data_IF_340990244386
#
_entry.id   IF_340990244386
#
_cell.length_a   1.000
_cell.length_b   1.000
_cell.length_c   1.000
_cell.angle_alpha   90.00
_cell.angle_beta   90.00
_cell.angle_gamma   90.00
#
_symmetry.space_group_name_H-M   'P 1'
#
loop_
_entity.id
_entity.type
_entity.pdbx_description
1 polymer ?
#
# COMPACT_ATOMS: atom_id res chain seq x y z
N UNK A 1 7.29 15.33 -2.65
CA UNK A 1 7.85 14.20 -2.35
C UNK A 1 7.50 13.35 -2.38
N UNK A 2 7.88 12.23 -3.06
CA UNK A 2 7.07 10.89 -2.95
C UNK A 2 7.58 9.81 -2.14
N UNK A 3 6.12 9.36 -1.58
CA UNK A 3 5.94 8.56 -0.53
C UNK A 3 6.99 6.74 -1.18
N UNK A 4 7.61 6.24 -0.73
CA UNK A 4 8.06 4.78 -0.83
C UNK A 4 8.21 3.93 0.11
N UNK A 5 7.01 2.80 0.47
CA UNK A 5 7.64 2.01 1.31
C UNK A 5 8.12 0.92 1.32
N UNK A 6 9.32 0.07 1.72
CA UNK A 6 9.71 -0.92 1.39
C UNK A 6 8.92 -2.22 2.40
N UNK A 7 8.03 -3.07 1.72
CA UNK A 7 7.81 -4.05 2.29
C UNK A 7 8.39 -5.34 3.33
N UNK A 8 8.17 -5.87 4.12
CA UNK A 8 9.13 -6.47 4.96
C UNK A 8 9.62 -8.21 3.53
N UNK A 9 8.68 -8.38 2.44
CA UNK A 9 8.51 -9.17 1.71
C UNK A 9 9.95 -8.54 0.59
N UNK A 10 10.11 -7.71 0.81
CA UNK A 10 11.14 -6.80 0.00
C UNK A 10 10.63 -6.20 -1.44
N UNK A 11 9.64 -6.20 -1.67
CA UNK A 11 8.51 -5.58 -2.41
C UNK A 11 8.32 -4.05 -2.11
N UNK A 12 8.61 -3.09 -3.24
CA UNK A 12 8.51 -1.77 -3.23
C UNK A 12 7.27 -1.34 -3.51
N UNK A 13 6.27 -0.35 -2.33
CA UNK A 13 5.48 0.25 -2.40
C UNK A 13 5.31 1.78 -3.12
N UNK A 14 5.14 2.48 -4.18
CA UNK A 14 4.94 3.45 -4.67
C UNK A 14 3.61 4.10 -4.75
N UNK A 15 2.74 3.39 -5.65
CA UNK A 15 1.39 3.66 -5.76
C UNK A 15 0.01 2.65 -5.12
N UNK A 16 -0.65 2.83 -5.28
CA UNK A 16 -2.27 2.21 -5.19
C UNK A 16 -2.38 1.01 -5.79
N UNK A 17 -1.70 0.84 -7.37
CA UNK A 17 -1.40 -0.83 -7.48
C UNK A 17 -0.81 -1.18 -6.98
N UNK A 18 0.30 -1.27 -6.30
CA UNK A 18 1.33 -1.77 -5.38
C UNK A 18 0.87 -2.01 -4.48
N UNK A 19 -0.74 -2.35 -3.70
CA UNK A 19 -1.35 -2.53 -3.06
C UNK A 19 -2.72 -3.18 -3.20
N UNK A 20 -2.95 -3.95 -2.38
CA UNK A 20 -4.15 -4.89 -2.60
C UNK A 20 -4.85 -4.44 -1.66
N UNK A 21 -6.48 -4.11 -1.67
CA UNK A 21 -7.79 -3.54 -1.08
C UNK A 21 -8.23 -4.82 -0.43
N UNK A 22 -7.94 -4.60 1.11
CA UNK A 22 -8.65 -5.87 1.89
C UNK A 22 -10.45 -5.80 1.58
N UNK A 23 -11.20 -6.82 1.16
CA UNK A 23 -12.35 -6.52 1.83
C UNK A 23 -12.85 -7.79 2.68
N UNK A 24 -13.16 -6.98 3.50
CA UNK A 24 -13.56 -7.59 4.91
C UNK A 24 -13.54 -6.58 6.16
N UNK A 25 -13.15 -5.74 6.10
CA UNK A 25 -12.91 -4.53 7.42
C UNK A 25 -13.34 -3.57 7.07
N UNK A 26 -14.02 -3.19 8.63
CA UNK A 26 -15.09 -1.87 8.53
C UNK A 26 -13.90 -0.26 8.22
N UNK A 27 -12.71 -0.98 8.00
CA UNK A 27 -11.63 0.44 7.72
C UNK A 27 -10.87 -0.01 6.15
N UNK A 28 -10.18 0.95 5.34
CA UNK A 28 -9.21 0.93 4.78
C UNK A 28 -8.64 0.26 4.64
N UNK A 29 -8.09 -1.22 4.94
CA UNK A 29 -7.02 -1.80 5.25
C UNK A 29 -6.26 -2.25 3.85
N UNK A 30 -5.31 -1.89 3.66
CA UNK A 30 -4.31 -2.30 2.34
C UNK A 30 -3.41 -3.23 2.67
N UNK A 31 -2.78 -4.14 2.05
CA UNK A 31 -1.97 -5.09 2.13
C UNK A 31 -0.99 -5.03 0.30
N UNK A 32 -0.08 -5.41 1.10
CA UNK A 32 1.06 -5.50 -0.28
C UNK A 32 0.21 -6.51 -1.16
N UNK A 33 0.35 -6.04 -2.21
CA UNK A 33 0.37 -6.73 -3.42
C UNK A 33 0.60 -8.30 -4.00
N UNK A 34 2.22 -7.88 -3.54
CA UNK A 34 2.94 -9.24 -4.03
C UNK A 34 3.13 -10.31 -2.60
N UNK A 35 2.96 -10.02 -1.67
CA UNK A 35 2.90 -10.59 -0.62
C UNK A 35 1.91 -11.02 0.42
N UNK A 36 0.90 -10.01 -0.02
CA UNK A 36 -0.01 -9.58 1.21
C UNK A 36 -0.13 -9.45 2.51
N UNK A 37 1.19 -8.76 2.82
CA UNK A 37 1.55 -8.56 4.15
C UNK A 37 0.75 -7.13 4.54
N UNK A 38 -0.30 -6.78 5.49
CA UNK A 38 -0.75 -5.65 5.93
C UNK A 38 0.07 -4.24 5.69
N UNK A 39 0.18 -3.35 4.79
CA UNK A 39 0.14 -1.64 4.56
C UNK A 39 0.29 -0.90 6.48
N UNK A 40 0.70 -0.74 6.80
CA UNK A 40 -0.04 0.51 7.72
C UNK A 40 -0.70 1.48 6.95
N UNK A 41 -1.92 1.75 7.83
CA UNK A 41 -2.55 2.78 7.43
C UNK A 41 -2.11 4.04 6.84
N UNK A 42 -1.46 4.67 7.25
CA UNK A 42 -0.67 6.17 7.17
C UNK A 42 0.44 6.39 6.26
N UNK A 43 1.12 5.18 5.78
CA UNK A 43 1.60 5.05 4.73
C UNK A 43 0.70 4.37 3.58
N UNK A 44 -0.25 3.23 3.62
CA UNK A 44 -0.87 3.04 2.32
C UNK A 44 -2.12 4.33 1.86
N UNK A 45 -2.51 5.41 3.07
CA UNK A 45 -3.13 6.38 2.79
C UNK A 45 -2.34 7.37 1.88
N UNK A 46 -0.86 7.65 1.86
CA UNK A 46 0.00 8.62 1.25
C UNK A 46 0.08 7.64 0.47
N UNK A 47 0.44 6.26 -0.31
CA UNK A 47 0.09 5.46 -1.62
C UNK A 47 -0.47 5.41 -2.13
N UNK A 48 -1.72 5.92 -1.52
CA UNK A 48 -3.18 5.89 -2.38
C UNK A 48 -3.37 7.14 -3.25
N UNK A 49 -3.02 8.23 -2.43
CA UNK A 49 -2.98 9.49 -2.98
C UNK A 49 -1.85 10.33 -4.16
N UNK A 50 -1.01 9.44 -4.06
CA UNK A 50 0.01 9.28 -5.33
C UNK A 50 -0.78 8.80 -6.48
N UNK A 51 -0.23 9.47 -7.48
CA UNK A 51 -0.62 9.35 -8.69
C UNK A 51 0.72 9.15 -9.64
N UNK A 52 0.84 7.92 -10.64
CA UNK A 52 1.99 8.71 -11.49
C UNK A 52 1.74 10.15 -12.56
N UNK A 53 2.73 10.83 -12.72
CA UNK A 53 2.55 12.09 -13.42
C UNK A 53 3.32 11.83 -14.70
#
# INVERSE_FOLDING_TARGET
MTTTYECLCGATLRYRQDMTRERGGTGRTWSCSDCGTPVPGMVAERLSHQHPS
#
